data_IF_818664897646
#
_entry.id   IF_818664897646
#
_cell.length_a   1.000
_cell.length_b   1.000
_cell.length_c   1.000
_cell.angle_alpha   90.00
_cell.angle_beta   90.00
_cell.angle_gamma   90.00
#
_symmetry.space_group_name_H-M   'P 1'
#
loop_
_entity.id
_entity.type
_entity.pdbx_description
1 polymer ?
#
# COMPACT_ATOMS: atom_id res chain seq x y z
N UNK A 1 15.17 -15.48 -17.45
CA UNK A 1 14.29 -14.09 -18.08
C UNK A 1 12.87 -13.80 -17.61
N UNK A 2 12.56 -12.63 -16.61
CA UNK A 2 11.71 -12.49 -16.49
C UNK A 2 10.36 -12.21 -18.14
N UNK A 3 9.15 -12.75 -18.14
CA UNK A 3 8.49 -12.03 -19.38
C UNK A 3 8.47 -10.64 -19.08
N UNK A 4 8.30 -10.22 -20.07
CA UNK A 4 8.39 -8.35 -20.29
C UNK A 4 6.60 -8.19 -19.62
N UNK A 5 6.56 -7.83 -18.19
CA UNK A 5 5.27 -7.23 -18.32
C UNK A 5 4.32 -6.02 -19.63
N UNK A 6 3.27 -6.92 -19.32
CA UNK A 6 2.31 -5.97 -19.80
C UNK A 6 2.37 -4.33 -20.07
N UNK A 7 2.55 -3.92 -21.31
CA UNK A 7 2.24 -2.25 -21.41
C UNK A 7 1.42 -1.77 -20.30
N UNK A 8 0.07 -2.49 -20.28
CA UNK A 8 -1.24 -2.01 -19.50
C UNK A 8 -0.79 -2.26 -17.96
N UNK A 9 -0.18 -3.17 -17.66
CA UNK A 9 0.56 -3.49 -16.45
C UNK A 9 1.39 -2.00 -15.96
N UNK A 10 2.34 -2.04 -16.98
CA UNK A 10 2.73 -0.20 -16.22
C UNK A 10 2.12 0.88 -16.10
N UNK A 11 0.89 1.14 -16.14
CA UNK A 11 0.04 2.51 -16.39
C UNK A 11 0.02 2.98 -14.85
N UNK A 12 -0.39 2.09 -14.05
CA UNK A 12 -0.32 2.64 -11.99
C UNK A 12 1.25 3.28 -11.79
N UNK A 13 2.23 1.96 -12.24
CA UNK A 13 3.40 3.32 -11.70
C UNK A 13 3.72 3.80 -12.91
N UNK A 14 3.62 4.03 -13.93
CA UNK A 14 3.81 5.57 -14.76
C UNK A 14 2.96 6.60 -13.64
N UNK A 15 1.64 6.56 -13.35
CA UNK A 15 0.55 7.66 -12.94
C UNK A 15 1.44 7.78 -11.43
N UNK A 16 1.82 6.55 -10.61
CA UNK A 16 2.77 6.89 -9.66
C UNK A 16 3.74 7.46 -9.68
N UNK A 17 4.69 7.24 -10.53
CA UNK A 17 6.00 8.28 -10.76
C UNK A 17 5.82 9.54 -11.32
N UNK A 18 4.46 9.85 -12.06
CA UNK A 18 4.23 10.78 -12.31
C UNK A 18 3.88 11.91 -11.20
N UNK A 19 3.01 11.24 -9.99
CA UNK A 19 2.39 12.12 -8.91
C UNK A 19 4.02 12.37 -8.13
N UNK A 20 4.86 11.83 -8.40
CA UNK A 20 6.50 11.65 -7.14
C UNK A 20 6.80 12.91 -8.02
N UNK A 21 6.81 13.15 -9.34
CA UNK A 21 7.50 13.95 -10.28
C UNK A 21 7.02 15.15 -10.00
N UNK A 22 5.56 15.28 -9.83
CA UNK A 22 5.03 16.62 -9.57
C UNK A 22 5.67 17.03 -8.17
N UNK A 23 4.97 16.18 -7.54
CA UNK A 23 5.41 16.39 -5.60
C UNK A 23 6.84 16.72 -5.91
N UNK A 24 7.75 16.40 -6.69
CA UNK A 24 8.94 16.67 -6.32
C UNK A 24 9.32 18.13 -6.62
N UNK A 25 8.64 18.50 -7.75
CA UNK A 25 8.70 19.49 -8.30
C UNK A 25 8.29 20.80 -7.62
N UNK A 26 7.24 20.52 -6.97
CA UNK A 26 6.32 21.21 -6.03
C UNK A 26 6.97 21.37 -4.46
N UNK A 27 7.63 21.01 -4.52
CA UNK A 27 8.25 20.67 -2.69
C UNK A 27 9.87 21.30 -2.95
N UNK A 28 9.76 21.31 -4.55
CA UNK A 28 11.73 21.78 -4.98
C UNK A 28 12.85 21.04 -3.82
N UNK A 29 14.31 21.29 -4.21
CA UNK A 29 14.95 19.90 -4.13
C UNK A 29 15.58 19.85 -2.30
N UNK A 30 15.25 20.76 -1.67
CA UNK A 30 15.60 20.68 -0.31
C UNK A 30 14.80 19.62 -0.03
N UNK A 31 13.24 20.48 0.42
CA UNK A 31 12.05 19.04 0.51
C UNK A 31 12.24 17.81 0.63
N UNK A 32 12.06 17.77 -0.89
CA UNK A 32 12.06 16.74 -1.81
C UNK A 32 12.57 15.51 -1.10
N UNK A 33 14.07 15.97 -1.45
CA UNK A 33 14.95 14.82 -0.63
C UNK A 33 14.61 14.30 0.97
N UNK A 34 13.44 15.12 1.73
CA UNK A 34 13.51 14.52 3.03
C UNK A 34 12.15 13.91 2.75
N UNK A 35 11.01 13.79 2.03
CA UNK A 35 9.88 13.19 1.74
C UNK A 35 9.92 11.90 0.94
N UNK A 36 9.45 11.30 1.77
CA UNK A 36 8.59 9.63 0.64
C UNK A 36 7.25 10.01 0.57
N UNK A 37 7.04 9.11 -0.47
CA UNK A 37 5.52 8.97 -0.66
C UNK A 37 4.99 7.41 0.02
N UNK A 38 4.29 7.16 0.67
CA UNK A 38 3.44 5.93 1.11
C UNK A 38 2.23 5.46 0.39
N UNK A 39 1.39 4.19 0.81
CA UNK A 39 0.09 4.18 0.43
C UNK A 39 0.66 3.65 -1.11
N UNK A 40 -1.03 3.59 -1.70
CA UNK A 40 -0.62 3.66 -3.09
C UNK A 40 0.26 4.11 -4.27
N UNK A 41 0.84 5.07 -4.08
CA UNK A 41 2.05 5.80 -4.63
C UNK A 41 2.94 5.35 -4.40
N UNK A 42 3.90 5.16 -3.11
CA UNK A 42 4.70 4.65 -2.66
C UNK A 42 4.79 2.98 -3.01
N UNK A 43 3.46 2.22 -2.99
CA UNK A 43 3.98 0.73 -3.72
C UNK A 43 3.67 0.99 -5.42
N UNK A 44 3.67 2.20 -5.88
CA UNK A 44 3.70 2.22 -7.69
C UNK A 44 2.38 1.52 -8.18
N UNK A 45 1.43 1.75 -7.41
CA UNK A 45 0.17 0.88 -7.33
C UNK A 45 -1.21 2.16 -7.53
N UNK A 46 -0.99 3.66 -7.68
CA UNK A 46 -1.91 4.82 -7.55
C UNK A 46 -2.96 4.45 -8.87
N UNK A 47 -3.52 5.11 -8.86
CA UNK A 47 -4.61 5.39 -10.24
C UNK A 47 -5.09 6.52 -10.16
N UNK A 48 -5.76 7.48 -11.21
CA UNK A 48 -6.18 9.06 -10.53
C UNK A 48 -7.00 8.67 -9.37
N UNK A 49 -7.14 9.55 -8.60
CA UNK A 49 -7.99 9.59 -7.34
C UNK A 49 -7.74 8.74 -6.45
N UNK A 50 -6.38 8.59 -6.34
CA UNK A 50 -5.81 7.62 -5.09
C UNK A 50 -5.44 8.99 -3.91
N UNK A 51 -5.52 8.76 -3.41
CA UNK A 51 -5.11 9.16 -1.65
C UNK A 51 -3.63 9.38 -2.30
N UNK A 52 -2.49 10.64 -1.28
CA UNK A 52 -1.60 10.62 -1.73
C UNK A 52 -1.03 10.96 0.15
N UNK A 53 -0.20 9.77 0.51
CA UNK A 53 0.53 9.64 2.03
C UNK A 53 1.88 10.11 1.90
N UNK A 54 2.31 10.49 2.44
CA UNK A 54 3.59 11.13 3.17
C UNK A 54 4.41 10.85 4.44
N UNK A 55 5.56 10.77 4.35
CA UNK A 55 6.18 10.64 5.55
C UNK A 55 7.46 11.26 5.34
N UNK A 56 8.30 12.04 6.65
CA UNK A 56 9.48 12.69 6.11
C UNK A 56 10.46 12.43 7.13
N UNK A 57 12.19 12.45 6.74
CA UNK A 57 13.06 11.88 7.22
C UNK A 57 14.14 12.92 7.23
N UNK A 58 13.75 13.52 8.69
CA UNK A 58 14.83 14.95 8.89
C UNK A 58 15.60 15.25 9.50
N UNK A 59 16.93 15.92 9.70
CA UNK A 59 17.32 15.55 10.52
C UNK A 59 16.96 16.09 12.30
N UNK A 60 17.96 15.21 13.27
CA UNK A 60 17.76 15.68 14.73
C UNK A 60 17.59 16.89 14.84
N UNK A 61 16.07 17.48 15.50
CA UNK A 61 16.59 19.18 15.98
C UNK A 61 17.22 19.48 17.02
N UNK A 62 18.47 18.74 17.45
CA UNK A 62 19.28 19.36 18.10
C UNK A 62 20.87 19.08 17.27
N UNK A 63 20.34 18.50 16.00
CA UNK A 63 21.67 18.38 14.97
C UNK A 63 22.05 19.77 14.45
N UNK A 64 23.72 20.43 14.08
CA UNK A 64 23.84 21.76 13.75
C UNK A 64 22.53 22.01 12.45
N UNK A 65 22.36 23.02 11.98
CA UNK A 65 21.62 23.62 10.65
C UNK A 65 22.12 22.97 9.54
N UNK A 66 21.96 22.24 8.63
CA UNK A 66 22.41 22.61 7.13
C UNK A 66 21.69 23.23 6.33
N UNK A 67 22.04 24.00 5.92
CA UNK A 67 21.23 24.95 4.56
C UNK A 67 20.63 23.53 3.55
N UNK A 68 20.92 22.81 3.52
CA UNK A 68 20.81 21.71 2.47
C UNK A 68 19.58 20.83 2.97
N UNK A 69 19.49 20.67 4.09
CA UNK A 69 18.62 19.56 4.89
C UNK A 69 17.67 20.31 5.48
N UNK A 70 16.35 20.21 5.00
CA UNK A 70 14.88 20.87 5.97
C UNK A 70 15.20 20.47 7.06
N UNK A 71 14.36 21.61 8.06
CA UNK A 71 13.62 20.86 9.20
C UNK A 71 12.57 20.53 9.31
N UNK A 72 11.79 19.83 10.27
CA UNK A 72 10.59 19.27 9.90
C UNK A 72 9.58 21.01 9.99
N UNK A 73 9.55 21.61 10.52
CA UNK A 73 8.66 22.70 10.16
C UNK A 73 8.63 23.18 8.49
N UNK A 74 9.91 23.50 7.98
CA UNK A 74 9.92 23.66 6.49
C UNK A 74 9.04 22.69 5.64
N UNK A 75 9.69 21.60 5.94
CA UNK A 75 8.85 19.91 5.52
C UNK A 75 7.33 19.97 5.72
N UNK A 76 6.90 20.50 6.89
CA UNK A 76 5.53 20.55 7.30
C UNK A 76 4.90 21.62 6.69
N UNK A 77 5.18 22.89 6.38
CA UNK A 77 5.11 23.77 5.80
C UNK A 77 5.01 23.83 4.23
N UNK A 78 5.74 23.13 3.72
CA UNK A 78 6.15 22.84 2.01
C UNK A 78 4.35 21.84 1.67
N UNK A 79 4.62 20.54 2.74
CA UNK A 79 3.22 19.34 2.33
C UNK A 79 2.35 20.05 2.77
N UNK A 80 1.95 21.13 3.57
CA UNK A 80 0.50 21.48 4.06
C UNK A 80 0.17 22.21 2.31
N UNK A 81 1.39 22.73 1.96
CA UNK A 81 0.90 23.91 1.07
C UNK A 81 0.75 23.12 0.02
N UNK A 82 1.10 22.38 -0.65
CA UNK A 82 0.64 21.06 -1.58
C UNK A 82 -0.80 20.77 -2.03
N UNK A 83 -1.36 20.75 -3.37
CA UNK A 83 -2.47 20.42 -3.46
C UNK A 83 -2.30 19.72 -4.60
N UNK A 84 -2.47 18.25 -5.05
CA UNK A 84 -2.75 18.19 -6.09
C UNK A 84 -3.81 17.25 -6.57
N UNK A 85 -5.03 17.50 -5.50
CA UNK A 85 -6.23 17.05 -6.04
C UNK A 85 -7.26 17.46 -7.13
N UNK A 86 -6.86 18.61 -7.78
CA UNK A 86 -6.74 18.65 -8.84
C UNK A 86 -6.40 18.20 -10.36
N UNK A 87 -7.01 18.44 -11.75
CA UNK A 87 -6.38 17.93 -12.69
C UNK A 87 -4.82 18.27 -12.98
N UNK A 88 -3.66 17.67 -13.44
CA UNK A 88 -4.00 16.05 -13.90
C UNK A 88 -4.29 15.12 -13.06
N UNK A 89 -3.92 15.49 -11.85
CA UNK A 89 -3.46 14.52 -10.70
C UNK A 89 -4.25 13.41 -10.26
N UNK A 90 -5.43 14.43 -9.66
CA UNK A 90 -6.62 14.25 -8.86
C UNK A 90 -5.92 13.57 -7.62
N UNK A 91 -4.90 13.54 -6.70
CA UNK A 91 -4.09 12.96 -5.89
C UNK A 91 -4.58 13.59 -4.39
N UNK A 92 -5.85 13.22 -3.84
CA UNK A 92 -5.72 13.43 -2.68
C UNK A 92 -5.09 13.39 -1.45
N UNK A 93 -4.87 14.07 -0.90
CA UNK A 93 -3.46 14.29 0.19
C UNK A 93 -4.68 14.01 0.98
N UNK A 94 -4.00 12.67 1.88
CA UNK A 94 -4.21 12.03 2.84
C UNK A 94 -4.21 13.06 4.17
N UNK A 95 -4.84 12.49 5.43
CA UNK A 95 -4.59 13.15 6.57
C UNK A 95 -3.46 12.20 7.33
N UNK A 96 -2.83 10.81 6.63
CA UNK A 96 -1.50 10.39 6.87
C UNK A 96 -0.35 11.05 6.05
N UNK A 97 -0.24 12.54 6.19
CA UNK A 97 1.01 13.23 5.44
C UNK A 97 1.89 14.06 6.07
N UNK A 98 3.05 14.21 5.79
CA UNK A 98 4.02 14.79 6.26
C UNK A 98 3.62 16.24 6.70
N UNK A 99 2.19 16.80 6.84
CA UNK A 99 1.76 17.73 6.89
C UNK A 99 1.43 17.57 8.25
N UNK A 100 1.83 16.53 9.15
CA UNK A 100 1.51 16.17 10.40
C UNK A 100 2.81 15.67 11.19
N UNK A 101 3.55 16.88 12.11
CA UNK A 101 4.26 16.37 12.95
C UNK A 101 4.73 15.28 13.05
N UNK A 102 3.53 13.93 13.79
CA UNK A 102 4.31 12.86 13.97
C UNK A 102 4.47 11.80 12.63
N UNK A 103 4.56 12.29 11.47
CA UNK A 103 4.91 11.84 10.08
C UNK A 103 6.01 12.47 9.52
N UNK A 104 6.49 13.25 11.15
CA UNK A 104 8.30 13.67 10.51
C UNK A 104 9.40 13.57 11.52
N UNK A 105 10.27 12.19 11.56
CA UNK A 105 11.34 12.22 12.16
C UNK A 105 12.26 12.16 11.93
N UNK A 106 13.86 11.80 12.55
CA UNK A 106 14.85 11.66 12.26
C UNK A 106 14.87 10.34 11.87
N UNK A 107 15.72 9.43 11.56
CA UNK A 107 16.11 8.09 11.28
C UNK A 107 15.88 7.37 12.74
N UNK A 108 16.68 7.84 13.50
CA UNK A 108 16.26 7.12 15.30
C UNK A 108 15.10 7.67 15.74
N UNK A 109 14.35 8.21 15.55
CA UNK A 109 13.04 8.97 15.79
C UNK A 109 12.24 7.48 14.83
N UNK A 110 12.15 7.48 13.74
CA UNK A 110 11.82 6.20 12.70
C UNK A 110 11.94 5.05 13.70
N UNK A 111 13.45 4.85 14.09
CA UNK A 111 13.51 3.42 14.42
C UNK A 111 12.56 3.32 15.77
N UNK A 112 12.82 4.51 16.83
CA UNK A 112 12.16 3.93 18.11
C UNK A 112 10.34 3.96 18.36
N UNK A 113 10.00 4.64 16.87
CA UNK A 113 8.52 4.64 16.81
C UNK A 113 7.96 3.22 16.41
N UNK A 114 9.09 2.92 15.62
CA UNK A 114 8.66 1.65 14.73
C UNK A 114 8.49 0.25 15.80
N UNK A 115 9.70 0.20 16.48
CA UNK A 115 9.55 -0.68 17.36
C UNK A 115 8.54 -0.24 18.72
N UNK A 116 8.53 0.87 19.13
CA UNK A 116 7.05 0.87 19.99
C UNK A 116 6.39 0.25 18.96
N UNK A 117 5.63 0.38 18.14
CA UNK A 117 4.72 0.03 17.20
C UNK A 117 4.59 -0.94 17.63
N UNK A 118 5.49 -2.26 17.16
CA UNK A 118 5.82 -3.56 17.19
C UNK A 118 6.18 -3.94 18.42
N UNK A 119 6.21 -3.10 19.60
CA UNK A 119 6.12 -3.76 20.86
C UNK A 119 4.76 -3.74 21.99
N UNK A 120 3.89 -2.55 21.41
CA UNK A 120 2.35 -2.58 21.68
C UNK A 120 1.65 -1.59 20.19
N UNK A 121 1.49 -2.82 19.71
CA UNK A 121 0.85 -2.49 18.42
C UNK A 121 -0.78 -1.67 18.49
N UNK A 122 -1.51 -2.18 19.66
CA UNK A 122 -3.30 -1.54 20.14
C UNK A 122 -2.97 -0.06 20.82
N UNK A 123 -1.82 0.58 21.17
CA UNK A 123 -1.24 2.10 21.75
C UNK A 123 -1.67 2.68 20.82
N UNK A 124 -0.95 2.90 19.64
CA UNK A 124 -1.06 4.01 18.79
C UNK A 124 -0.95 3.21 17.03
N UNK A 125 -2.18 2.39 17.00
CA UNK A 125 -2.14 2.22 15.65
C UNK A 125 -1.03 1.32 14.39
N UNK A 126 -0.23 0.67 15.56
CA UNK A 126 0.99 0.58 15.35
C UNK A 126 1.10 -0.59 13.83
N UNK A 127 -0.19 -1.61 13.77
CA UNK A 127 -0.19 -2.36 12.25
C UNK A 127 0.33 -1.42 10.86
N UNK A 128 -0.99 -0.14 11.21
CA UNK A 128 -1.33 0.88 10.46
C UNK A 128 -0.06 1.46 10.11
N UNK A 129 0.98 2.27 11.37
CA UNK A 129 2.15 3.08 10.92
C UNK A 129 3.48 2.22 10.24
N UNK A 130 3.23 0.80 10.40
CA UNK A 130 4.43 -0.23 10.31
C UNK A 130 3.94 -0.21 8.57
N UNK A 131 2.82 -0.55 8.48
CA UNK A 131 2.27 -0.42 6.89
C UNK A 131 2.63 0.78 5.80
N UNK A 132 2.72 2.02 7.00
CA UNK A 132 2.97 3.15 6.10
C UNK A 132 4.48 3.20 6.18
N UNK A 133 5.22 3.05 6.79
CA UNK A 133 6.81 2.75 6.46
C UNK A 133 7.32 1.43 5.20
N UNK A 134 6.49 0.25 5.00
CA UNK A 134 6.57 -0.84 4.76
C UNK A 134 6.42 -0.34 2.82
N UNK A 135 4.96 0.23 2.98
CA UNK A 135 4.55 1.04 1.63
C UNK A 135 5.97 2.15 0.96
N UNK A 136 6.42 2.58 2.28
CA UNK A 136 7.22 4.14 1.89
C UNK A 136 8.35 3.85 0.51
N UNK A 137 8.58 4.74 -0.42
CA UNK A 137 9.50 5.26 -1.42
C UNK A 137 9.39 6.56 -1.50
N UNK A 138 10.78 6.77 -1.78
CA UNK A 138 11.60 7.94 -1.18
C UNK A 138 10.89 8.69 -2.90
N UNK A 139 10.64 10.32 -2.55
CA UNK A 139 10.43 11.11 -3.58
C UNK A 139 11.21 11.67 -4.92
N UNK A 140 12.02 11.93 -4.16
CA UNK A 140 13.31 11.98 -5.33
C UNK A 140 14.08 10.37 -6.14
N UNK A 141 14.32 10.43 -7.37
CA UNK A 141 15.49 8.99 -7.65
C UNK A 141 16.46 9.59 -7.18
N UNK A 142 17.09 8.14 -7.36
CA UNK A 142 18.54 8.54 -6.77
C UNK A 142 18.93 8.90 -5.64
N UNK A 143 18.18 8.93 -4.24
CA UNK A 143 18.03 8.47 -2.99
C UNK A 143 19.25 7.57 -2.39
N UNK A 144 19.75 7.86 -1.22
CA UNK A 144 21.11 6.76 -1.00
C UNK A 144 20.77 5.81 -0.71
N UNK A 145 19.42 6.01 0.39
CA UNK A 145 19.15 4.74 0.75
C UNK A 145 17.58 4.81 0.62
N UNK A 146 16.93 3.94 -0.56
CA UNK A 146 15.58 4.01 -0.73
C UNK A 146 14.77 3.03 -0.26
N UNK A 147 14.94 2.14 0.37
CA UNK A 147 14.58 1.34 1.21
C UNK A 147 14.15 1.60 3.02
N UNK A 148 15.27 3.07 3.42
CA UNK A 148 15.76 2.76 4.60
C UNK A 148 14.17 2.59 5.57
N UNK A 149 13.28 3.43 5.14
CA UNK A 149 11.50 3.35 5.94
C UNK A 149 11.28 1.91 5.57
N UNK A 150 11.01 1.02 4.73
CA UNK A 150 10.88 -0.08 4.37
C UNK A 150 11.70 -1.01 5.55
N UNK A 151 12.80 -1.32 5.49
CA UNK A 151 13.90 -1.71 6.67
C UNK A 151 13.73 -1.81 7.82
N UNK A 152 13.30 -0.09 8.06
CA UNK A 152 12.81 0.12 9.82
C UNK A 152 11.83 -0.52 10.01
N UNK A 153 10.79 -0.99 9.11
CA UNK A 153 9.68 -1.34 9.25
C UNK A 153 9.90 -3.30 9.69
N UNK A 154 10.44 -3.45 8.98
CA UNK A 154 10.94 -4.95 8.40
C UNK A 154 12.06 -5.28 10.16
N UNK A 155 12.89 -4.79 10.47
CA UNK A 155 13.77 -4.52 11.64
C UNK A 155 12.83 -4.69 12.73
N UNK A 156 11.95 -3.71 12.68
CA UNK A 156 10.97 -3.28 14.41
C UNK A 156 10.45 -4.95 14.01
N UNK A 157 9.83 -5.49 13.10
CA UNK A 157 9.19 -6.75 13.06
C UNK A 157 9.78 -8.06 13.43
N UNK A 158 11.20 -7.66 13.02
CA UNK A 158 11.88 -9.12 13.51
C UNK A 158 12.38 -8.61 14.97
N UNK A 159 12.43 -7.94 15.16
CA UNK A 159 12.68 -7.59 16.87
C UNK A 159 11.57 -7.96 18.02
N UNK A 160 10.66 -7.75 17.46
CA UNK A 160 9.25 -8.16 17.92
C UNK A 160 8.24 -9.15 17.56
N UNK A 161 8.52 -10.20 16.85
CA UNK A 161 7.97 -11.07 16.06
C UNK A 161 6.47 -11.67 16.13
N UNK A 162 5.87 -11.43 17.78
CA UNK A 162 4.87 -11.38 18.20
C UNK A 162 3.94 -10.16 17.25
N UNK A 163 4.01 -8.91 16.73
CA UNK A 163 3.19 -8.60 16.35
C UNK A 163 2.89 -9.05 14.65
N UNK A 164 3.65 -10.26 14.08
CA UNK A 164 2.88 -10.95 12.96
C UNK A 164 1.93 -11.19 13.11
N UNK A 165 0.98 -11.89 14.42
CA UNK A 165 -0.22 -12.43 14.56
C UNK A 165 -0.96 -11.06 14.45
N UNK A 166 -0.85 -10.03 14.85
CA UNK A 166 -1.63 -8.53 14.65
C UNK A 166 -1.89 -8.19 13.25
N UNK A 167 -1.10 -8.17 12.74
CA UNK A 167 -0.69 -7.84 10.77
C UNK A 167 -1.49 -8.70 10.38
N UNK A 168 -1.46 -10.05 10.52
CA UNK A 168 -2.08 -11.38 9.59
C UNK A 168 -3.82 -10.50 10.24
N UNK A 169 -4.12 -10.47 11.94
CA UNK A 169 -5.04 -10.67 12.29
C UNK A 169 -5.73 -9.11 11.51
N UNK A 170 -5.45 -8.59 11.18
CA UNK A 170 -6.12 -6.79 10.08
C UNK A 170 -5.74 -7.57 9.02
N UNK A 171 -4.84 -8.20 8.30
CA UNK A 171 -5.40 -8.69 6.80
C UNK A 171 -6.55 -9.44 6.88
N UNK A 172 -7.12 -9.98 7.73
CA UNK A 172 -7.95 -11.04 7.46
C UNK A 172 -9.18 -10.03 8.20
N UNK A 173 -9.11 -9.22 8.88
CA UNK A 173 -10.38 -8.45 9.00
C UNK A 173 -10.96 -7.80 7.82
N UNK A 174 -10.17 -7.17 6.70
CA UNK A 174 -10.88 -7.07 5.55
C UNK A 174 -10.92 -8.20 4.56
N UNK A 175 -11.88 -8.64 4.65
CA UNK A 175 -12.93 -10.39 4.18
C UNK A 175 -12.56 -9.90 2.29
N UNK A 176 -12.17 -10.58 1.31
CA UNK A 176 -12.60 -10.12 -0.22
C UNK A 176 -13.56 -10.67 -0.04
N UNK A 177 -14.24 -10.11 -0.66
CA UNK A 177 -15.88 -10.55 -1.01
C UNK A 177 -16.67 -9.82 -2.32
N UNK A 178 -17.18 -10.56 -2.96
CA UNK A 178 -17.90 -9.45 -4.53
C UNK A 178 -19.49 -10.07 -4.28
N UNK A 179 -20.76 -9.29 -4.43
CA UNK A 179 -21.63 -10.15 -4.19
C UNK A 179 -22.02 -10.92 -5.26
N UNK A 180 -22.81 -11.54 -5.11
CA UNK A 180 -23.38 -12.71 -6.00
C UNK A 180 -24.54 -12.25 -6.70
N UNK A 181 -25.08 -12.13 -7.91
CA UNK A 181 -26.68 -11.82 -8.30
C UNK A 181 -27.61 -12.95 -7.49
N UNK A 182 -27.13 -13.37 -6.99
CA UNK A 182 -28.46 -14.23 -6.63
C UNK A 182 -28.86 -14.04 -4.71
N UNK A 183 -28.51 -12.72 -4.55
CA UNK A 183 -28.96 -12.19 -3.49
C UNK A 183 -30.50 -11.53 -3.74
N UNK A 184 -31.80 -12.09 -4.23
CA UNK A 184 -33.09 -12.59 -4.35
C UNK A 184 -33.75 -11.63 -3.45
N UNK A 185 -33.49 -10.90 -2.66
CA UNK A 185 -33.80 -9.73 -1.77
C UNK A 185 -33.34 -8.30 -2.16
N UNK A 186 -32.90 -8.14 -2.78
CA UNK A 186 -32.30 -6.55 -3.05
C UNK A 186 -33.13 -6.36 -4.29
N UNK A 187 -33.88 -5.29 -4.17
CA UNK A 187 -34.88 -4.25 -5.27
C UNK A 187 -33.83 -3.13 -6.36
N UNK A 188 -32.69 -3.32 -5.94
CA UNK A 188 -31.54 -2.78 -6.32
C UNK A 188 -30.11 -3.36 -7.21
N UNK A 189 -29.35 -2.92 -8.01
CA UNK A 189 -28.00 -3.37 -8.55
C UNK A 189 -27.22 -3.57 -7.85
N UNK A 190 -26.59 -4.45 -7.32
CA UNK A 190 -25.40 -4.22 -6.32
C UNK A 190 -24.10 -3.47 -6.36
N UNK A 191 -23.86 -2.87 -5.66
CA UNK A 191 -22.58 -2.08 -5.85
C UNK A 191 -21.25 -2.85 -4.69
N UNK A 192 -20.35 -2.55 -5.83
CA UNK A 192 -18.80 -3.65 -5.07
C UNK A 192 -18.10 -2.57 -4.96
N UNK A 193 -17.44 -2.48 -3.99
CA UNK A 193 -16.23 -1.45 -3.85
C UNK A 193 -14.96 -1.95 -4.29
N UNK A 194 -14.12 -2.11 -5.60
CA UNK A 194 -12.96 -2.68 -5.84
C UNK A 194 -11.88 -2.26 -4.94
N UNK A 195 -11.95 -1.30 -4.11
CA UNK A 195 -10.50 -1.05 -3.88
C UNK A 195 -10.59 -1.64 -1.91
N UNK A 196 -11.80 -1.47 -1.43
CA UNK A 196 -12.29 -1.97 -0.20
C UNK A 196 -12.03 -4.28 -0.24
N UNK A 197 -13.13 -4.35 -1.10
CA UNK A 197 -13.72 -5.74 -1.52
C UNK A 197 -12.47 -6.55 -2.04
N UNK A 198 -11.27 -5.90 -2.60
CA UNK A 198 -10.46 -6.89 -3.16
C UNK A 198 -8.81 -6.49 -3.41
N UNK A 199 -8.27 -5.34 -3.23
CA UNK A 199 -7.25 -4.79 -3.57
C UNK A 199 -6.87 -4.45 -2.03
N UNK A 200 -7.39 -3.91 -1.10
CA UNK A 200 -6.79 -3.61 0.51
C UNK A 200 -6.65 -5.60 0.94
N UNK A 201 -7.56 -6.29 0.72
CA UNK A 201 -7.66 -7.62 1.41
C UNK A 201 -6.00 -8.29 0.75
N UNK A 202 -5.66 -7.75 -0.59
CA UNK A 202 -4.30 -8.38 -1.07
C UNK A 202 -3.21 -7.83 -0.72
N UNK A 203 -3.61 -6.22 -0.70
CA UNK A 203 -2.16 -5.29 -0.09
C UNK A 203 -2.02 -5.96 1.03
N UNK A 204 -2.76 -5.96 2.24
CA UNK A 204 -2.71 -6.71 3.22
C UNK A 204 -1.77 -7.65 3.67
N UNK A 205 -2.14 -8.84 3.23
CA UNK A 205 -1.92 -10.19 2.77
C UNK A 205 -0.28 -10.17 2.24
N UNK A 206 0.08 -9.20 1.50
CA UNK A 206 1.23 -9.31 0.27
C UNK A 206 2.33 -8.71 1.82
N UNK A 207 1.22 -6.92 2.20
CA UNK A 207 2.71 -6.26 3.06
C UNK A 207 2.64 -8.06 4.26
N UNK A 208 2.00 -8.27 5.09
CA UNK A 208 2.32 -9.19 5.97
C UNK A 208 3.31 -10.45 5.40
N UNK A 209 3.07 -10.83 4.41
CA UNK A 209 3.75 -11.92 3.94
C UNK A 209 5.20 -11.10 3.54
N UNK A 210 5.59 -10.29 3.04
CA UNK A 210 6.68 -9.20 3.15
C UNK A 210 7.67 -9.34 4.81
N UNK A 211 7.02 -8.74 5.39
CA UNK A 211 7.03 -8.52 7.09
C UNK A 211 7.76 -9.91 7.15
N UNK A 212 6.92 -10.63 7.47
CA UNK A 212 7.32 -12.28 8.00
C UNK A 212 8.91 -12.51 7.46
N UNK A 213 8.70 -11.83 5.85
CA UNK A 213 9.73 -12.62 5.19
C UNK A 213 10.97 -11.30 5.28
N UNK A 214 10.74 -10.31 5.65
CA UNK A 214 11.90 -9.72 6.37
C UNK A 214 12.49 -8.57 4.87
N UNK A 215 11.29 -8.63 3.28
CA UNK A 215 11.16 -8.36 2.43
C UNK A 215 10.99 -6.62 2.55
N UNK A 216 11.58 -6.16 1.56
CA UNK A 216 11.74 -4.55 1.80
C UNK A 216 11.08 -3.87 0.63
N UNK A 217 10.74 -4.73 -0.77
CA UNK A 217 9.74 -4.61 -1.94
C UNK A 217 8.51 -3.51 -1.50
N UNK A 218 8.43 -2.86 -1.92
CA UNK A 218 6.97 -2.24 -1.83
C UNK A 218 5.91 -2.45 -2.40
N UNK A 219 5.82 -2.86 -3.62
CA UNK A 219 4.95 -3.61 -5.00
C UNK A 219 4.35 -4.39 -4.65
N UNK A 220 2.77 -4.68 -3.81
CA UNK A 220 2.33 -5.88 -3.92
C UNK A 220 2.54 -7.48 -4.47
N UNK A 221 2.87 -7.11 -5.89
CA UNK A 221 3.44 -8.10 -7.16
C UNK A 221 4.75 -9.14 -6.74
N UNK A 222 6.09 -7.70 -5.93
CA UNK A 222 7.15 -8.11 -5.75
C UNK A 222 6.94 -8.61 -4.30
N UNK A 223 6.21 -7.86 -3.63
CA UNK A 223 6.25 -8.44 -2.08
C UNK A 223 5.40 -9.93 -1.67
N UNK A 224 4.37 -10.34 -2.94
CA UNK A 224 3.95 -11.75 -3.02
C UNK A 224 4.87 -13.16 -3.20
N UNK A 225 5.70 -13.05 -4.81
CA UNK A 225 6.43 -13.01 -5.55
C UNK A 225 7.97 -13.76 -4.31
N UNK A 226 8.56 -12.67 -3.76
CA UNK A 226 9.55 -12.69 -2.61
C UNK A 226 9.70 -13.11 -1.42
N UNK A 227 8.17 -13.00 -1.49
CA UNK A 227 7.87 -13.57 0.09
C UNK A 227 6.85 -15.05 0.29
N UNK A 228 7.04 -15.65 -1.27
CA UNK A 228 6.64 -16.73 -1.43
C UNK A 228 7.07 -17.95 -0.48
N UNK A 229 6.00 -18.74 0.42
CA UNK A 229 6.88 -19.86 1.38
C UNK A 229 5.65 -20.64 0.89
N UNK A 230 6.63 -22.04 0.44
CA UNK A 230 5.93 -23.13 0.67
C UNK A 230 4.61 -23.79 1.57
N UNK A 231 5.72 -23.89 2.60
CA UNK A 231 5.14 -23.99 4.15
C UNK A 231 4.02 -23.32 4.99
N UNK A 232 3.64 -21.89 4.06
CA UNK A 232 2.40 -21.02 4.09
C UNK A 232 0.89 -21.21 3.62
N UNK A 233 1.56 -21.35 2.38
CA UNK A 233 0.82 -21.44 0.94
C UNK A 233 1.29 -22.23 -0.08
N UNK A 234 0.80 -23.19 -0.51
CA UNK A 234 1.39 -23.85 -1.66
C UNK A 234 1.94 -22.58 -3.13
N UNK A 235 2.41 -23.23 -3.62
CA UNK A 235 2.70 -22.09 -4.46
C UNK A 235 1.78 -21.78 -6.04
N UNK A 236 1.16 -22.30 -5.98
CA UNK A 236 0.01 -22.62 -7.30
C UNK A 236 -1.19 -21.38 -6.28
N UNK A 237 -1.34 -21.00 -4.96
CA UNK A 237 -2.11 -19.52 -4.61
C UNK A 237 -0.92 -18.75 -4.45
N UNK A 238 0.34 -18.70 -4.23
CA UNK A 238 0.77 -17.37 -4.53
C UNK A 238 0.81 -17.00 -5.66
N UNK A 239 0.77 -17.72 -7.21
CA UNK A 239 0.72 -17.47 -8.38
C UNK A 239 -0.42 -16.74 -8.70
N UNK A 240 -1.42 -17.66 -7.94
CA UNK A 240 -3.14 -17.15 -8.20
C UNK A 240 -3.00 -15.92 -7.24
N UNK A 241 -2.67 -15.54 -5.74
CA UNK A 241 -2.82 -14.28 -5.72
C UNK A 241 -2.02 -13.08 -6.60
N UNK A 242 -1.21 -13.45 -7.30
CA UNK A 242 -0.73 -12.65 -7.98
C UNK A 242 -1.42 -12.01 -9.00
N UNK A 243 -1.73 -13.16 -10.11
CA UNK A 243 -2.63 -13.05 -11.15
C UNK A 243 -4.11 -12.20 -10.87
N UNK A 244 -4.29 -12.56 -9.25
CA UNK A 244 -5.68 -11.86 -8.70
C UNK A 244 -5.38 -10.43 -8.67
N UNK A 245 -4.07 -9.46 -8.20
CA UNK A 245 -3.49 -8.26 -7.84
C UNK A 245 -3.62 -7.89 -9.34
N UNK A 246 -3.19 -8.07 -10.28
CA UNK A 246 -2.65 -8.02 -11.77
C UNK A 246 -4.25 -7.47 -12.14
N UNK A 247 -4.90 -8.60 -12.06
CA UNK A 247 -6.51 -8.30 -12.62
C UNK A 247 -6.85 -7.28 -12.05
N UNK A 248 -7.26 -7.31 -10.31
CA UNK A 248 -7.55 -6.13 -9.79
C UNK A 248 -7.21 -4.93 -10.23
N UNK A 249 -5.96 -4.65 -10.30
CA UNK A 249 -5.42 -3.38 -10.03
C UNK A 249 -5.96 -2.89 -11.95
N UNK A 250 -5.71 -3.50 -12.57
CA UNK A 250 -6.06 -3.53 -14.65
C UNK A 250 -7.63 -2.80 -14.27
N UNK A 251 -8.48 -3.29 -13.93
CA UNK A 251 -9.86 -3.11 -13.88
C UNK A 251 -10.20 -2.18 -12.84
N UNK A 252 -9.66 -2.00 -11.49
CA UNK A 252 -9.58 -0.65 -11.31
C UNK A 252 -9.20 0.48 -12.21
N UNK A 253 -8.19 1.10 -12.30
CA UNK A 253 -7.51 1.52 -13.24
C UNK A 253 -8.75 1.74 -14.77
N UNK A 254 -9.12 1.23 -15.49
CA UNK A 254 -10.34 0.63 -16.09
C UNK A 254 -11.66 1.86 -15.73
N UNK A 255 -12.23 1.20 -14.74
CA UNK A 255 -13.22 1.87 -13.89
C UNK A 255 -13.08 3.14 -13.86
N UNK A 256 -11.78 3.33 -13.35
CA UNK A 256 -11.48 5.05 -12.56
C UNK A 256 -11.82 5.87 -13.97
N UNK A 257 -11.34 5.47 -15.41
CA UNK A 257 -10.96 5.80 -16.35
C UNK A 257 -12.35 6.15 -17.13
N UNK A 258 -13.48 5.65 -16.62
CA UNK A 258 -14.53 5.27 -17.24
C UNK A 258 -15.32 7.07 -17.51
N UNK A 259 -15.22 7.56 -16.35
CA UNK A 259 -16.11 8.66 -15.90
C UNK A 259 -15.21 10.02 -16.65
N UNK A 260 -14.10 9.86 -17.67
CA UNK A 260 -13.72 10.72 -18.94
C UNK A 260 -12.86 12.14 -19.06
N UNK A 261 -13.73 12.68 -19.11
CA UNK A 261 -13.52 14.16 -18.89
C UNK A 261 -13.71 15.19 -17.24
N UNK A 262 -14.93 14.04 -16.84
CA UNK A 262 -15.46 14.47 -15.62
C UNK A 262 -14.66 14.24 -14.16
N UNK A 263 -13.49 14.15 -14.57
CA UNK A 263 -12.71 13.45 -13.56
C UNK A 263 -12.54 11.70 -13.22
N UNK A 264 -11.50 11.40 -12.59
CA UNK A 264 -11.51 9.88 -12.06
C UNK A 264 -13.09 9.75 -11.59
N UNK A 265 -13.55 8.38 -12.15
CA UNK A 265 -14.77 7.36 -11.97
C UNK A 265 -14.55 7.25 -10.24
N UNK A 266 -15.44 6.23 -9.21
CA UNK A 266 -15.34 5.84 -8.24
C UNK A 266 -14.89 4.34 -8.17
N UNK A 267 -14.06 3.65 -6.96
CA UNK A 267 -14.06 2.66 -6.71
C UNK A 267 -15.37 1.90 -6.54
N UNK A 268 -16.44 2.62 -6.33
CA UNK A 268 -17.71 1.94 -5.72
C UNK A 268 -18.45 1.54 -7.09
N UNK A 269 -18.96 0.33 -7.58
CA UNK A 269 -19.11 0.62 -9.04
C UNK A 269 -20.61 -0.33 -8.99
N UNK A 270 -21.42 -0.01 -9.66
CA UNK A 270 -22.79 -0.99 -9.79
C UNK A 270 -22.55 -2.53 -10.69
N UNK A 271 -22.75 -3.55 -10.26
CA UNK A 271 -22.50 -4.60 -10.96
C UNK A 271 -22.67 -4.71 -11.87
N UNK A 272 -23.85 -4.20 -12.53
CA UNK A 272 -24.58 -3.93 -13.70
C UNK A 272 -23.44 -3.27 -15.31
N UNK A 273 -22.66 -2.16 -14.43
CA UNK A 273 -21.59 -1.26 -15.43
C UNK A 273 -20.31 -2.14 -15.80
N UNK A 274 -20.40 -3.17 -14.81
CA UNK A 274 -18.88 -4.21 -15.54
C UNK A 274 -19.40 -5.33 -16.38
N UNK A 275 -18.49 -5.45 -17.51
CA UNK A 275 -18.95 -6.46 -18.34
C UNK A 275 -19.06 -7.79 -18.11
N UNK A 276 -19.73 -8.94 -18.55
CA UNK A 276 -19.53 -10.28 -17.99
C UNK A 276 -18.30 -10.60 -17.47
N UNK A 277 -17.15 -10.87 -18.67
CA UNK A 277 -15.89 -11.14 -18.15
C UNK A 277 -15.39 -10.22 -16.75
N UNK A 278 -15.39 -8.76 -16.97
CA UNK A 278 -15.02 -8.32 -15.98
C UNK A 278 -15.66 -8.95 -13.79
N UNK A 279 -17.19 -9.32 -14.39
CA UNK A 279 -17.36 -9.56 -13.07
C UNK A 279 -17.47 -11.14 -12.91
N UNK A 280 -16.84 -12.11 -14.10
CA UNK A 280 -16.37 -13.00 -13.53
C UNK A 280 -14.96 -13.35 -13.30
N UNK A 281 -14.14 -12.73 -13.82
CA UNK A 281 -12.80 -12.08 -12.87
C UNK A 281 -12.88 -11.60 -11.78
N UNK A 282 -13.61 -10.51 -11.71
CA UNK A 282 -13.43 -10.00 -10.29
C UNK A 282 -14.21 -11.00 -9.44
N UNK A 283 -15.51 -11.77 -9.47
CA UNK A 283 -15.42 -13.30 -8.95
C UNK A 283 -14.14 -14.20 -8.59
N UNK A 284 -13.59 -14.56 -9.17
CA UNK A 284 -12.47 -15.53 -9.34
C UNK A 284 -11.23 -14.77 -8.17
N UNK A 285 -11.30 -13.45 -8.75
CA UNK A 285 -10.10 -12.87 -7.63
C UNK A 285 -10.49 -12.84 -6.32
N UNK A 286 -11.51 -12.31 -6.19
CA UNK A 286 -12.06 -12.54 -4.90
C UNK A 286 -12.34 -13.51 -4.17
N UNK A 287 -12.42 -14.92 -5.14
CA UNK A 287 -12.14 -16.28 -4.50
C UNK A 287 -10.88 -17.00 -3.86
N UNK A 288 -9.95 -16.27 -5.41
CA UNK A 288 -8.34 -16.49 -4.85
C UNK A 288 -7.95 -16.18 -3.36
N UNK A 289 -8.44 -15.04 -3.47
CA UNK A 289 -8.21 -14.23 -2.28
C UNK A 289 -8.68 -14.63 -1.00
N UNK A 290 -9.64 -14.85 -0.56
CA UNK A 290 -10.27 -15.94 -0.16
C UNK A 290 -9.97 -16.72 0.52
N UNK A 291 -9.84 -17.68 -0.58
CA UNK A 291 -9.30 -18.85 0.06
C UNK A 291 -7.73 -18.40 1.02
N UNK A 292 -6.77 -18.05 0.23
CA UNK A 292 -5.67 -17.64 1.03
C UNK A 292 -5.99 -17.15 2.17
N UNK A 293 -6.84 -15.82 2.50
CA UNK A 293 -7.52 -15.89 3.75
C UNK A 293 -8.23 -17.15 4.82
N UNK A 294 -8.82 -17.85 4.15
CA UNK A 294 -9.31 -18.88 5.13
C UNK A 294 -8.02 -19.59 5.70
N UNK A 295 -6.97 -20.39 4.31
CA UNK A 295 -6.00 -21.11 4.99
C UNK A 295 -4.84 -20.37 5.55
N UNK A 296 -4.55 -19.18 5.68
CA UNK A 296 -4.04 -18.53 6.81
C UNK A 296 -4.76 -18.21 8.13
N UNK A 297 -6.04 -17.94 7.91
CA UNK A 297 -6.78 -17.72 9.54
C UNK A 297 -6.92 -19.42 10.14
N UNK A 298 -7.04 -20.51 9.44
CA UNK A 298 -6.94 -21.69 9.93
C UNK A 298 -5.55 -22.05 10.69
N UNK A 299 -4.27 -21.71 10.08
CA UNK A 299 -3.02 -21.95 10.13
C UNK A 299 -2.79 -20.72 11.57
N UNK A 300 -3.16 -19.78 11.36
CA UNK A 300 -3.14 -18.90 12.85
C UNK A 300 -4.24 -19.26 14.03
N UNK A 301 -5.29 -19.95 13.81
CA UNK A 301 -5.73 -20.19 15.00
C UNK A 301 -6.01 -21.68 15.30
N UNK A 302 -4.70 -22.53 14.70
CA UNK A 302 -4.42 -23.66 15.16
C UNK A 302 -2.54 -23.90 15.80
N UNK A 303 -2.43 -22.51 16.01
CA UNK A 303 -1.00 -22.07 15.87
C UNK A 303 0.13 -22.39 15.02
N UNK A 304 -0.38 -23.28 13.88
CA UNK A 304 0.86 -23.54 12.76
C UNK A 304 1.33 -23.05 12.20
N UNK A 305 1.10 -21.50 11.92
CA UNK A 305 1.93 -20.40 11.57
C UNK A 305 3.17 -20.23 12.29
N UNK A 306 4.36 -20.92 11.81
CA UNK A 306 5.41 -20.39 12.40
C UNK A 306 6.16 -19.40 11.98
N UNK A 307 7.18 -18.73 12.66
CA UNK A 307 7.88 -17.93 12.18
C UNK A 307 9.22 -17.88 11.59
N UNK A 308 9.30 -17.17 10.25
CA UNK A 308 10.64 -17.43 9.42
C UNK A 308 12.03 -17.56 10.55
N UNK A 309 12.38 -18.96 10.00
CA UNK A 309 13.54 -19.38 10.47
C UNK A 309 14.84 -18.54 10.03
#
# INVERSE_FOLDING_TARGET
MPTPRDPRDQRARAWSDGVRRELTARLGPAVSRAVWVTGSVGRGEAVPGSDLETLAVVVDPDAPRDPGRPDGRAVRRAVASTDLSHEPWFAETSPASAADPRLIRSVAGWTRAADGWADAPARDLGVVHLGLLADARPLTDGHDDPELLPRIAARAVAGHPVILTDILADALSTRASVPSRLTRALRSDPVVDLKACVLTPVVKLARWAALRAGVTATSTDARLELAADPRVLPDDRWEALRAATRFAARLRWEVRLRAGSDGPGSDRVPLSALTTAERAGLRSTAREIAGAQRTLDYLRSTGELREPG
#
